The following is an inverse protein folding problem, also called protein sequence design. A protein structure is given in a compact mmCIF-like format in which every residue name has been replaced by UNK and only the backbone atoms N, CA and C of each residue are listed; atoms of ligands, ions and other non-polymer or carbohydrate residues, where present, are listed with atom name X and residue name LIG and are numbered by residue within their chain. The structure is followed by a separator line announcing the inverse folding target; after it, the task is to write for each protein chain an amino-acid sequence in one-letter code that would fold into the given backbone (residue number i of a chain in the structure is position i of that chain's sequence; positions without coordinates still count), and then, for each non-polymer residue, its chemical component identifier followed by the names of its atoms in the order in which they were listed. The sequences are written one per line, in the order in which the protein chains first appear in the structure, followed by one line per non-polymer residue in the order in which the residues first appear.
data_IF_300885831030
#
_entry.id   IF_300885831030
#
_cell.length_a   1.000
_cell.length_b   1.000
_cell.length_c   1.000
_cell.angle_alpha   90.00
_cell.angle_beta   90.00
_cell.angle_gamma   90.00
#
_symmetry.space_group_name_H-M   'P 1'
#
loop_
_entity.id
_entity.type
_entity.pdbx_description
1 polymer ?
#
# COMPACT_ATOMS: atom_id res chain seq x y z
N UNK A 1 -1.34 3.77 6.86
CA UNK A 1 -2.17 4.46 5.45
C UNK A 1 -1.51 4.29 4.48
N UNK A 2 -0.52 5.15 4.48
CA UNK A 2 0.50 5.31 3.54
C UNK A 2 1.71 4.43 3.39
N UNK A 3 2.74 4.18 4.15
CA UNK A 3 3.68 3.52 3.98
C UNK A 3 4.56 3.67 5.21
N UNK A 4 6.04 3.24 4.88
CA UNK A 4 6.89 3.70 5.98
C UNK A 4 8.19 3.83 5.26
N UNK A 5 9.04 4.66 5.85
CA UNK A 5 10.54 4.50 4.97
C UNK A 5 11.45 3.54 4.74
N UNK A 6 11.85 3.42 3.49
CA UNK A 6 12.34 2.37 3.22
C UNK A 6 13.66 1.78 3.88
N UNK A 7 14.35 2.59 4.26
CA UNK A 7 15.58 2.24 4.45
C UNK A 7 15.75 1.57 6.42
N UNK A 8 14.37 2.14 6.59
CA UNK A 8 14.18 2.34 8.61
C UNK A 8 13.42 0.35 8.45
N UNK A 9 13.58 -0.04 9.95
CA UNK A 9 13.11 -1.12 9.87
C UNK A 9 11.40 -0.59 10.62
N UNK A 10 10.59 -1.81 10.64
CA UNK A 10 9.49 -1.04 11.10
C UNK A 10 8.87 -0.84 12.59
N UNK A 11 10.52 -0.99 13.63
CA UNK A 11 10.29 -0.54 14.55
C UNK A 11 11.07 0.48 14.90
N UNK A 12 11.65 1.26 13.79
CA UNK A 12 12.49 2.42 14.05
C UNK A 12 11.70 3.27 13.45
N UNK A 13 10.64 2.80 12.65
CA UNK A 13 9.35 4.01 11.64
C UNK A 13 8.68 4.40 13.12
N UNK A 14 8.28 3.18 13.31
CA UNK A 14 7.09 3.31 14.79
C UNK A 14 7.40 3.94 15.91
N UNK A 15 8.96 3.91 16.53
CA UNK A 15 9.98 4.96 17.49
C UNK A 15 9.79 6.04 17.35
N UNK A 16 10.11 6.48 15.57
CA UNK A 16 9.83 7.87 15.80
C UNK A 16 8.73 8.26 15.65
N UNK A 17 6.89 8.27 15.87
CA UNK A 17 6.04 8.52 15.95
C UNK A 17 5.47 9.86 14.82
N UNK A 18 6.25 9.80 13.81
CA UNK A 18 6.02 10.57 12.33
C UNK A 18 4.39 10.89 12.16
N UNK A 19 3.87 11.09 12.39
CA UNK A 19 2.31 11.17 11.76
C UNK A 19 2.42 11.25 9.99
N UNK A 20 3.36 12.25 9.05
CA UNK A 20 3.91 12.60 8.44
C UNK A 20 4.33 11.15 7.48
N UNK A 21 5.28 10.07 8.56
CA UNK A 21 5.34 9.05 7.19
C UNK A 21 4.38 8.50 7.45
N UNK A 22 3.84 8.67 8.53
CA UNK A 22 2.34 7.11 8.76
C UNK A 22 1.62 7.20 7.34
N UNK A 23 1.12 8.68 7.05
CA UNK A 23 -0.13 9.35 6.25
C UNK A 23 0.25 9.83 4.90
N UNK A 24 1.90 9.95 4.40
CA UNK A 24 2.38 10.69 3.42
C UNK A 24 3.16 10.32 2.95
N UNK A 25 4.13 9.30 3.57
CA UNK A 25 5.14 8.45 2.93
C UNK A 25 4.82 7.40 1.59
N UNK A 26 5.74 7.69 0.42
CA UNK A 26 5.83 7.06 -1.10
C UNK A 26 6.80 6.71 -1.36
N UNK A 27 8.29 6.92 -1.18
CA UNK A 27 9.29 6.55 -1.44
C UNK A 27 9.43 4.58 -1.69
N UNK A 28 8.82 3.90 -0.50
CA UNK A 28 9.25 2.74 -0.76
C UNK A 28 8.40 2.18 -2.28
N UNK A 29 7.89 2.92 -2.90
CA UNK A 29 7.17 2.46 -3.98
C UNK A 29 7.99 2.49 -5.05
N UNK A 30 9.36 2.84 -5.16
CA UNK A 30 10.35 3.00 -6.23
C UNK A 30 11.41 2.46 -5.59
N UNK A 31 11.83 2.35 -3.89
CA UNK A 31 12.83 1.84 -3.49
C UNK A 31 13.00 0.21 -3.88
N UNK A 32 14.31 -0.20 -4.26
CA UNK A 32 14.95 -1.52 -4.57
C UNK A 32 15.09 -2.43 -3.44
N UNK A 33 15.11 -2.14 -2.10
CA UNK A 33 14.79 -2.51 -1.35
C UNK A 33 14.18 -2.17 0.08
N UNK A 34 13.49 -2.72 1.00
CA UNK A 34 12.71 -2.67 2.09
C UNK A 34 13.82 -3.28 3.54
N UNK A 35 13.72 -2.31 4.19
CA UNK A 35 14.43 -2.84 5.66
C UNK A 35 13.69 -3.70 6.59
N UNK A 36 12.23 -3.63 6.14
CA UNK A 36 11.74 -4.28 6.86
C UNK A 36 11.66 -5.47 7.12
N UNK A 37 10.55 -5.75 8.02
CA UNK A 37 11.21 -7.40 8.56
C UNK A 37 10.13 -8.12 8.74
N UNK A 38 9.11 -7.42 7.81
CA UNK A 38 7.32 -8.24 7.19
C UNK A 38 7.23 -7.77 6.14
N UNK A 39 6.06 -8.13 5.72
CA UNK A 39 5.11 -7.28 4.79
C UNK A 39 4.35 -6.43 5.00
N UNK A 40 4.23 -5.13 4.70
CA UNK A 40 3.37 -3.87 4.79
C UNK A 40 2.22 -4.15 4.09
N UNK A 41 1.26 -4.03 4.51
CA UNK A 41 -0.10 -3.60 3.74
C UNK A 41 -0.31 -1.84 3.57
N UNK A 42 -0.53 -1.44 2.53
CA UNK A 42 -1.03 -0.06 2.58
C UNK A 42 -1.94 0.15 1.41
N UNK A 43 -2.55 1.19 1.37
CA UNK A 43 -3.66 1.97 0.37
C UNK A 43 -2.00 3.41 0.04
N UNK A 44 -3.56 4.75 -0.24
CA UNK A 44 -3.11 5.62 -0.34
C UNK A 44 -2.44 6.42 -1.29
N UNK A 45 -1.68 5.18 -1.99
CA UNK A 45 -1.35 6.05 -3.58
C UNK A 45 -1.91 5.29 -4.49
N UNK A 46 -3.09 5.73 -5.35
CA UNK A 46 -3.60 4.70 -6.17
C UNK A 46 -2.58 4.08 -7.53
N UNK A 47 -3.09 3.13 -7.37
CA UNK A 47 -2.74 2.40 -9.01
C UNK A 47 -3.91 1.41 -9.59
N UNK A 48 -3.55 1.18 -10.76
CA UNK A 48 -4.55 0.27 -11.44
C UNK A 48 -4.69 -0.97 -10.93
N UNK A 49 -3.55 -1.58 -10.73
CA UNK A 49 -3.32 -3.05 -10.14
C UNK A 49 -2.69 -2.74 -8.48
N UNK A 50 -3.70 -4.09 -7.90
CA UNK A 50 -2.39 -4.04 -6.45
C UNK A 50 -1.16 -4.25 -6.65
N UNK A 51 -0.29 -3.83 -5.63
CA UNK A 51 1.05 -4.01 -5.79
C UNK A 51 1.41 -5.57 -4.57
N UNK A 52 2.23 -6.66 -5.06
CA UNK A 52 2.39 -7.50 -4.62
C UNK A 52 3.81 -7.72 -4.43
N UNK A 53 4.43 -7.27 -3.72
CA UNK A 53 6.11 -7.50 -3.36
C UNK A 53 6.43 -8.57 -2.04
N UNK A 54 7.50 -9.17 -2.61
CA UNK A 54 7.66 -9.50 -0.76
C UNK A 54 7.33 -8.79 0.33
N UNK A 55 7.91 -7.55 0.35
CA UNK A 55 7.84 -7.01 1.68
C UNK A 55 6.54 -5.79 1.39
N UNK A 56 5.91 -5.37 0.49
CA UNK A 56 5.12 -4.42 0.13
C UNK A 56 3.67 -5.00 -0.39
N UNK A 57 2.55 -4.60 0.07
CA UNK A 57 1.03 -4.99 -0.36
C UNK A 57 0.41 -3.70 -0.55
N UNK A 58 0.05 -3.46 -1.68
CA UNK A 58 -0.46 -2.52 -2.00
C UNK A 58 -1.97 -2.64 -2.53
N UNK A 59 -2.58 -1.79 -1.65
CA UNK A 59 -4.44 -2.37 -2.16
C UNK A 59 -5.60 -0.89 -2.49
N UNK A 60 -4.85 0.05 -2.81
CA UNK A 60 -5.49 1.15 -3.16
C UNK A 60 -5.46 1.34 -4.82
N UNK A 61 -6.69 0.10 -5.44
CA UNK A 61 -7.01 0.51 -6.85
C UNK A 61 -7.72 1.89 -7.08
N UNK A 62 -7.72 2.74 -5.99
CA UNK A 62 -8.17 4.32 -6.67
C UNK A 62 -9.63 3.44 -6.70
N UNK A 63 -10.66 2.95 -5.72
CA UNK A 63 -12.52 2.93 -5.72
C UNK A 63 -12.58 4.27 -6.38
N UNK A 64 -12.25 5.81 -5.18
CA UNK A 64 -12.88 6.99 -5.61
C UNK A 64 -12.18 7.41 -7.13
N UNK A 65 -11.98 6.98 -7.68
CA UNK A 65 -11.24 7.47 -9.19
C UNK A 65 -12.02 6.68 -9.94
N UNK A 66 -12.83 6.39 -10.00
CA UNK A 66 -13.82 5.74 -11.18
C UNK A 66 -13.87 6.30 -12.20
N UNK A 67 -13.43 7.22 -12.67
CA UNK A 67 -13.65 8.05 -13.90
C UNK A 67 -12.23 7.88 -15.22
N UNK A 68 -11.42 6.99 -13.77
CA UNK A 68 -9.92 7.36 -14.52
C UNK A 68 -9.35 5.76 -15.38
N UNK A 69 -8.73 5.63 -16.35
CA UNK A 69 -9.47 4.33 -16.74
C UNK A 69 -8.12 3.45 -15.98
N UNK A 70 -8.58 2.23 -15.61
CA UNK A 70 -7.99 1.37 -14.96
C UNK A 70 -8.19 1.45 -13.50
N UNK A 71 -8.89 2.45 -12.43
CA UNK A 71 -8.94 2.47 -11.29
C UNK A 71 -10.74 2.22 -11.31
N UNK A 72 -11.08 2.38 -9.97
CA UNK A 72 -12.61 2.24 -9.73
C UNK A 72 -13.34 1.42 -9.09
N UNK A 73 -12.14 0.24 -8.45
CA UNK A 73 -12.17 -0.76 -7.62
C UNK A 73 -11.71 -0.17 -6.37
N UNK A 74 -12.47 -1.23 -5.19
CA UNK A 74 -12.36 -1.74 -4.01
C UNK A 74 -11.70 -2.86 -4.04
N UNK A 75 -10.09 -2.34 -3.37
CA UNK A 75 -9.70 -4.34 -3.48
C UNK A 75 -9.46 -4.60 -1.65
N UNK A 76 -9.43 -5.82 -1.86
CA UNK A 76 -9.40 -6.17 -0.66
C UNK A 76 -7.59 -7.19 -0.72
N UNK A 77 -7.47 -7.71 0.24
CA UNK A 77 -6.39 -8.85 0.01
C UNK A 77 -6.26 -10.15 1.03
N UNK A 78 -6.98 -11.15 1.02
CA UNK A 78 -7.02 -12.53 1.80
C UNK A 78 -5.24 -12.95 2.23
N UNK A 79 -5.44 -13.15 3.18
CA UNK A 79 -3.97 -13.60 3.74
C UNK A 79 -3.98 -14.85 4.51
N UNK A 80 -3.33 -15.80 4.15
CA UNK A 80 -1.46 -15.80 3.93
C UNK A 80 -1.35 -16.01 2.36
N UNK A 81 -2.49 -16.45 1.97
CA UNK A 81 -2.50 -16.92 0.40
C UNK A 81 -2.35 -15.47 -0.68
N UNK A 82 -2.30 -14.70 -0.44
CA UNK A 82 -2.20 -13.13 -0.82
C UNK A 82 -3.07 -13.33 -2.33
N UNK A 83 -4.67 -13.75 -2.29
CA UNK A 83 -4.98 -13.97 -2.59
C UNK A 83 -6.13 -12.09 -2.80
N UNK A 84 -6.25 -11.51 -4.15
CA UNK A 84 -6.73 -10.16 -4.12
C UNK A 84 -8.20 -10.41 -4.61
N UNK A 85 -9.31 -9.78 -4.14
CA UNK A 85 -10.73 -9.66 -3.99
C UNK A 85 -11.07 -8.14 -4.73
N UNK A 86 -11.58 -7.98 -5.46
CA UNK A 86 -12.43 -6.68 -5.88
C UNK A 86 -13.41 -6.21 -6.07
N UNK A 87 -14.18 -4.93 -5.78
CA UNK A 87 -15.71 -5.19 -6.34
C UNK A 87 -15.85 -3.76 -7.04
N UNK A 88 -16.33 -3.37 -7.87
CA UNK A 88 -16.50 -2.15 -8.80
C UNK A 88 -16.79 -0.90 -7.71
N UNK A 89 -16.68 0.26 -7.86
CA UNK A 89 -17.14 0.98 -7.08
C UNK A 89 -18.55 1.31 -7.55
N UNK A 90 -19.19 1.46 -6.15
CA UNK A 90 -20.61 1.72 -6.25
C UNK A 90 -21.46 2.84 -5.94
N UNK A 91 -22.15 3.59 -6.40
CA UNK A 91 -22.97 5.55 -6.12
C UNK A 91 -23.76 4.85 -5.51
#
# INVERSE_FOLDING_TARGET
HAGLKPELTIEENLDQKDEDVLLWERGHLDASELAWGKPVVCGHTPRPDPINREKLILIDTGCVYHMKPGMGRLTAVHLPEREFIDVPYSD
#
